data_IF_407945030235
#
_entry.id   IF_407945030235
#
_cell.length_a   1.000
_cell.length_b   1.000
_cell.length_c   1.000
_cell.angle_alpha   90.00
_cell.angle_beta   90.00
_cell.angle_gamma   90.00
#
_symmetry.space_group_name_H-M   'P 1'
#
loop_
_entity.id
_entity.type
_entity.pdbx_description
1 polymer ?
#
# COMPACT_ATOMS: atom_id res chain seq x y z
N UNK A 1 32.35 -4.32 13.49
CA UNK A 1 30.97 -5.02 13.40
C UNK A 1 30.83 -4.42 11.96
N UNK A 2 30.01 -5.65 11.17
CA UNK A 2 28.64 -5.40 10.37
C UNK A 2 27.95 -4.55 10.33
N UNK A 3 27.69 -3.42 9.36
CA UNK A 3 27.21 -2.30 9.30
C UNK A 3 25.49 -3.22 8.86
N UNK A 4 24.49 -2.60 9.89
CA UNK A 4 23.60 -3.10 10.08
C UNK A 4 22.44 -2.89 8.59
N UNK A 5 22.38 -4.06 7.81
CA UNK A 5 21.51 -4.02 6.31
C UNK A 5 20.38 -2.87 6.11
N UNK A 6 20.25 -2.09 5.43
CA UNK A 6 19.24 -1.45 5.07
C UNK A 6 17.76 -2.17 4.36
N UNK A 7 16.96 -1.27 4.10
CA UNK A 7 15.29 -2.44 4.14
C UNK A 7 15.47 -2.72 2.53
N UNK A 8 15.96 -2.12 1.56
CA UNK A 8 16.39 -2.54 0.41
C UNK A 8 17.66 -3.92 0.41
N UNK A 9 18.44 -3.95 0.73
CA UNK A 9 19.45 -4.91 1.06
C UNK A 9 18.87 -6.12 1.61
N UNK A 10 17.97 -5.88 2.82
CA UNK A 10 16.92 -7.30 2.92
C UNK A 10 16.01 -7.34 2.06
N UNK A 11 15.22 -6.49 1.57
CA UNK A 11 14.50 -6.99 0.39
C UNK A 11 14.97 -7.75 -0.63
N UNK A 12 16.36 -7.69 -1.07
CA UNK A 12 16.70 -8.21 -2.05
C UNK A 12 17.08 -9.58 -1.53
N UNK A 13 17.52 -9.64 -0.48
CA UNK A 13 17.65 -11.44 0.11
C UNK A 13 16.28 -11.94 0.84
N UNK A 14 15.10 -11.44 0.48
CA UNK A 14 14.18 -11.74 0.94
C UNK A 14 13.87 -11.50 2.68
N UNK A 15 14.54 -10.91 3.68
CA UNK A 15 14.18 -10.94 4.65
C UNK A 15 13.89 -9.93 5.34
N UNK A 16 13.40 -8.75 4.08
CA UNK A 16 12.35 -7.62 4.54
C UNK A 16 11.19 -8.33 4.79
N UNK A 17 10.78 -8.63 5.81
CA UNK A 17 9.00 -9.13 6.66
C UNK A 17 8.63 -7.27 6.51
N UNK A 18 8.62 -6.57 6.49
CA UNK A 18 8.31 -5.46 6.65
C UNK A 18 8.52 -4.01 5.39
N UNK A 19 8.65 -4.71 4.24
CA UNK A 19 8.59 -4.24 2.96
C UNK A 19 7.33 -3.19 2.61
N UNK A 20 6.53 -2.84 3.00
CA UNK A 20 5.56 -2.38 2.68
C UNK A 20 5.86 -0.70 4.04
N UNK A 21 7.38 -0.60 4.77
CA UNK A 21 6.97 0.44 5.31
C UNK A 21 8.28 1.11 4.52
N UNK A 22 8.79 0.25 3.30
CA UNK A 22 9.58 1.24 2.75
C UNK A 22 9.48 1.61 1.34
N UNK A 23 8.69 0.33 0.55
CA UNK A 23 8.11 0.57 -0.48
C UNK A 23 6.51 1.11 -0.39
N UNK A 24 5.77 1.71 -2.10
CA UNK A 24 4.90 2.56 -1.35
C UNK A 24 4.75 3.49 -1.69
N UNK A 25 3.94 4.21 -1.55
CA UNK A 25 3.91 5.65 -0.35
C UNK A 25 3.64 6.16 0.43
N UNK A 26 4.48 7.02 1.12
CA UNK A 26 4.83 7.40 2.57
C UNK A 26 5.24 9.26 2.58
N UNK A 27 4.38 9.67 3.58
CA UNK A 27 4.60 11.20 3.82
C UNK A 27 6.25 11.52 4.16
N UNK A 28 6.88 11.82 3.91
CA UNK A 28 8.27 13.02 4.06
C UNK A 28 8.33 14.02 4.27
N UNK A 29 9.45 14.10 4.89
CA UNK A 29 10.19 15.60 5.13
C UNK A 29 11.18 15.73 4.51
N UNK A 30 11.30 16.05 3.36
CA UNK A 30 12.73 16.27 3.05
C UNK A 30 13.75 17.95 3.38
N UNK A 31 14.11 18.20 3.89
CA UNK A 31 14.48 19.80 4.26
C UNK A 31 13.33 20.50 5.07
N UNK A 32 13.08 21.80 4.57
CA UNK A 32 11.74 22.10 4.94
C UNK A 32 10.36 21.93 4.10
N UNK A 33 10.74 21.10 2.81
CA UNK A 33 9.41 20.68 2.22
C UNK A 33 8.69 19.04 2.83
N UNK A 34 7.47 19.30 3.25
CA UNK A 34 6.79 18.71 2.91
C UNK A 34 6.15 17.76 2.07
N UNK A 35 6.40 16.44 1.25
CA UNK A 35 5.95 15.61 0.29
C UNK A 35 5.66 14.51 0.55
N UNK A 36 5.63 13.82 -0.23
CA UNK A 36 5.57 12.24 -0.25
C UNK A 36 6.63 11.35 -1.31
N UNK A 37 7.10 10.60 -0.68
CA UNK A 37 8.00 9.31 -1.51
C UNK A 37 7.37 7.92 -2.24
N UNK A 38 7.51 7.81 -3.23
CA UNK A 38 7.16 6.60 -3.89
C UNK A 38 7.98 6.15 -4.02
N UNK A 39 8.27 4.76 -3.92
CA UNK A 39 9.02 3.32 -4.18
C UNK A 39 8.48 2.33 -5.00
N UNK A 40 8.67 1.94 -5.76
CA UNK A 40 7.97 0.74 -6.13
C UNK A 40 9.32 -0.12 -6.97
N UNK A 41 9.61 -1.56 -6.87
CA UNK A 41 10.61 -2.34 -7.15
C UNK A 41 9.92 -3.03 -8.65
N UNK A 42 10.70 -2.60 -9.77
CA UNK A 42 10.64 -2.93 -11.03
C UNK A 42 11.74 -2.49 -12.07
N UNK A 43 12.58 -4.42 -11.40
CA UNK A 43 14.07 -4.03 -12.04
C UNK A 43 14.42 -3.76 -13.39
N UNK A 44 13.59 -4.84 -14.44
CA UNK A 44 13.80 -4.54 -16.04
C UNK A 44 12.62 -3.50 -16.37
N UNK A 45 12.23 -2.51 -15.69
CA UNK A 45 11.75 -1.26 -16.48
C UNK A 45 13.03 -0.72 -17.17
N UNK A 46 12.61 0.12 -18.24
CA UNK A 46 13.54 1.43 -19.12
C UNK A 46 13.02 2.95 -18.36
N UNK A 47 12.31 2.63 -17.57
CA UNK A 47 11.57 3.82 -16.87
C UNK A 47 10.50 3.84 -16.44
N UNK A 48 10.41 4.44 -15.57
CA UNK A 48 8.82 4.80 -14.86
C UNK A 48 8.85 6.08 -14.30
N UNK A 49 7.31 6.61 -14.66
CA UNK A 49 6.87 7.75 -13.92
C UNK A 49 5.65 7.54 -12.77
N UNK A 50 5.65 8.67 -11.89
CA UNK A 50 4.80 8.84 -10.94
C UNK A 50 3.44 9.77 -11.96
N UNK A 51 2.23 9.00 -12.12
CA UNK A 51 1.31 9.73 -12.97
C UNK A 51 0.03 9.52 -11.99
N UNK A 52 -0.74 10.99 -11.79
CA UNK A 52 -1.96 11.23 -10.85
C UNK A 52 -2.99 12.32 -11.21
N UNK A 53 -3.56 12.74 -10.36
CA UNK A 53 -3.92 14.29 -10.18
C UNK A 53 -3.48 15.21 -10.21
N UNK A 54 -2.43 15.30 -9.43
CA UNK A 54 -1.07 16.47 -9.59
C UNK A 54 -0.60 16.61 -10.33
N UNK A 55 -0.37 15.74 -11.38
CA UNK A 55 0.32 15.98 -12.89
C UNK A 55 -0.83 15.75 -14.13
N UNK A 56 -2.04 15.68 -14.11
CA UNK A 56 -3.08 15.45 -14.94
C UNK A 56 -2.81 14.59 -16.27
N UNK A 57 -2.29 12.98 -15.20
CA UNK A 57 -1.35 11.89 -16.00
C UNK A 57 -0.36 11.97 -16.56
N UNK A 58 0.08 13.08 -16.58
CA UNK A 58 1.41 13.16 -17.65
C UNK A 58 3.15 12.48 -17.13
N UNK A 59 3.51 12.59 -18.51
CA UNK A 59 4.99 12.09 -17.84
C UNK A 59 6.26 12.89 -17.13
N UNK A 60 5.38 13.62 -16.48
CA UNK A 60 6.48 14.67 -15.59
C UNK A 60 7.09 14.87 -14.52
N UNK A 61 7.18 13.27 -14.22
CA UNK A 61 7.66 13.22 -12.88
C UNK A 61 8.17 11.86 -12.87
N UNK A 62 9.63 11.60 -13.51
CA UNK A 62 10.40 10.80 -13.86
C UNK A 62 10.60 9.93 -12.30
N UNK A 63 10.71 8.39 -11.72
CA UNK A 63 11.84 8.34 -10.70
C UNK A 63 12.94 8.30 -11.21
N UNK A 64 13.32 7.99 -9.93
CA UNK A 64 15.13 7.66 -10.56
C UNK A 64 15.48 6.24 -10.01
N UNK A 65 16.09 5.25 -10.56
CA UNK A 65 16.01 3.92 -10.40
C UNK A 65 17.62 3.43 -9.68
N UNK A 66 17.62 2.87 -8.45
CA UNK A 66 18.61 2.39 -8.31
C UNK A 66 19.12 1.16 -8.69
N UNK A 67 20.73 1.68 -9.23
CA UNK A 67 21.04 0.58 -10.22
C UNK A 67 21.10 -0.94 -10.14
N UNK A 68 21.61 -0.55 -8.12
CA UNK A 68 22.09 -2.09 -7.93
C UNK A 68 20.69 -2.87 -7.37
N UNK A 69 19.64 -2.28 -7.02
CA UNK A 69 18.64 -3.34 -6.24
C UNK A 69 17.02 -3.05 -7.45
N UNK A 70 17.16 -1.94 -8.35
CA UNK A 70 16.60 -1.95 -9.56
C UNK A 70 14.91 -1.13 -8.84
N UNK A 71 14.84 -0.93 -7.61
CA UNK A 71 14.13 -0.04 -7.02
C UNK A 71 14.36 1.28 -7.59
N UNK A 72 13.02 1.84 -8.02
CA UNK A 72 12.62 3.45 -8.65
C UNK A 72 12.18 3.90 -7.33
N UNK A 73 12.76 5.68 -7.00
CA UNK A 73 12.48 6.05 -6.25
C UNK A 73 11.97 7.65 -6.66
N UNK A 74 11.07 8.16 -5.95
CA UNK A 74 10.66 9.99 -6.37
C UNK A 74 10.42 9.98 -5.27
N UNK A 75 10.65 11.60 -4.42
CA UNK A 75 10.67 12.35 -3.23
C UNK A 75 9.55 13.50 -4.44
N UNK A 76 8.18 13.66 -4.21
CA UNK A 76 7.67 15.10 -4.76
C UNK A 76 6.45 15.81 -3.36
N UNK A 77 6.21 17.44 -3.61
CA UNK A 77 5.55 18.15 -2.69
C UNK A 77 4.52 17.81 -3.47
N UNK A 78 4.19 17.50 -5.08
CA UNK A 78 2.63 18.27 -5.69
C UNK A 78 1.54 17.25 -5.16
N UNK A 79 1.45 15.86 -4.88
CA UNK A 79 0.36 14.91 -4.34
C UNK A 79 -0.36 16.02 -2.93
N UNK A 80 -1.43 15.36 -2.68
CA UNK A 80 -1.68 15.46 -1.52
C UNK A 80 -2.68 14.47 -0.75
N UNK A 81 -3.06 14.11 0.10
CA UNK A 81 -4.11 13.26 0.56
C UNK A 81 -5.31 13.60 -0.39
N UNK A 82 -5.75 11.88 -0.33
CA UNK A 82 -6.96 11.79 -1.48
C UNK A 82 -6.85 11.89 -3.12
N UNK A 83 -5.35 12.39 -3.42
CA UNK A 83 -4.92 12.09 -4.77
C UNK A 83 -4.80 10.45 -5.26
N UNK A 84 -5.48 10.92 -6.67
CA UNK A 84 -5.00 9.10 -7.16
C UNK A 84 -3.72 9.04 -8.07
N UNK A 85 -3.44 7.86 -7.65
CA UNK A 85 -1.75 7.51 -8.50
C UNK A 85 -1.60 5.93 -9.62
N UNK A 86 -1.09 6.22 -10.27
CA UNK A 86 -0.26 4.94 -10.58
C UNK A 86 1.28 4.93 -10.96
N UNK A 87 1.89 4.05 -11.79
CA UNK A 87 3.16 4.27 -12.33
C UNK A 87 2.58 3.78 -13.54
N UNK A 88 3.32 4.72 -14.18
CA UNK A 88 3.85 4.57 -15.88
C UNK A 88 4.89 4.01 -16.22
N UNK A 89 4.80 2.58 -16.70
CA UNK A 89 5.90 1.72 -16.63
C UNK A 89 6.73 1.87 -18.03
N UNK A 90 7.15 2.34 -18.71
CA UNK A 90 8.05 1.66 -19.82
C UNK A 90 8.83 0.14 -19.38
N UNK A 91 8.15 -0.42 -20.26
CA UNK A 91 9.16 -2.27 -19.94
C UNK A 91 9.34 -2.42 -20.60
N UNK A 92 10.55 -3.56 -20.42
CA UNK A 92 11.62 -4.03 -21.10
C UNK A 92 11.43 -4.05 -22.96
N UNK A 93 10.06 -4.38 -23.42
CA UNK A 93 10.05 -3.99 -24.77
C UNK A 93 9.26 -2.72 -25.67
N UNK A 94 9.54 -1.46 -24.72
CA UNK A 94 9.38 -0.65 -24.80
C UNK A 94 7.73 0.42 -24.56
N UNK A 95 7.04 -0.50 -24.65
CA UNK A 95 5.68 -0.46 -23.86
C UNK A 95 5.77 -0.11 -23.30
N UNK A 96 4.50 1.33 -23.06
CA UNK A 96 4.25 1.80 -21.92
C UNK A 96 3.29 1.46 -21.10
N UNK A 97 2.90 1.24 -19.82
CA UNK A 97 1.75 0.92 -19.49
C UNK A 97 1.45 1.48 -17.99
N UNK A 98 0.56 1.63 -17.77
CA UNK A 98 -0.10 1.94 -15.87
C UNK A 98 -0.20 1.10 -15.16
N UNK A 99 0.47 0.84 -14.14
CA UNK A 99 0.49 0.31 -13.01
C UNK A 99 -0.13 0.67 -11.86
N UNK A 100 -0.87 -0.16 -11.11
CA UNK A 100 -1.09 0.19 -10.31
C UNK A 100 0.07 -0.02 -8.80
N UNK A 101 0.11 0.55 -7.84
CA UNK A 101 1.24 0.50 -6.83
C UNK A 101 1.06 -0.85 -6.21
N UNK A 102 1.91 -2.20 -6.12
CA UNK A 102 1.81 -3.05 -5.63
C UNK A 102 1.44 -2.80 -4.10
N UNK A 103 1.79 -1.62 -2.95
CA UNK A 103 2.29 -1.19 -1.93
C UNK A 103 0.98 -0.49 -1.05
N UNK A 104 0.24 -0.65 -2.25
CA UNK A 104 -0.95 0.87 -2.31
C UNK A 104 -1.36 0.10 -0.75
N UNK A 105 -1.73 0.94 0.01
CA UNK A 105 -2.79 0.75 0.98
C UNK A 105 -4.41 1.14 0.71
N UNK A 106 -5.00 2.34 -0.09
CA UNK A 106 -5.91 2.24 -0.66
C UNK A 106 -6.45 2.01 -1.99
N UNK A 107 -7.26 1.93 -2.72
CA UNK A 107 -7.77 1.84 -4.01
C UNK A 107 -9.32 3.05 -4.16
N UNK A 108 -9.46 2.81 -5.44
CA UNK A 108 -10.48 3.66 -5.97
C UNK A 108 -11.38 2.68 -5.73
N UNK A 109 -12.62 3.00 -5.78
CA UNK A 109 -13.89 2.00 -6.07
C UNK A 109 -14.22 1.73 -7.36
N UNK A 110 -14.17 0.48 -7.46
CA UNK A 110 -14.68 -0.24 -8.91
C UNK A 110 -15.49 0.26 -9.42
N UNK A 111 -15.90 0.70 -10.71
CA UNK A 111 -14.57 -0.14 -11.75
C UNK A 111 -13.51 0.05 -12.22
N UNK A 112 -12.90 1.73 -11.85
CA UNK A 112 -11.88 2.45 -11.45
C UNK A 112 -10.56 1.61 -10.80
N UNK A 113 -9.66 1.56 -10.96
CA UNK A 113 -8.13 1.28 -10.61
C UNK A 113 -7.25 1.93 -9.89
N UNK A 114 -7.22 2.76 -9.26
CA UNK A 114 -6.27 4.06 -9.34
C UNK A 114 -5.58 3.97 -7.97
N UNK A 115 -4.63 3.52 -7.57
CA UNK A 115 -4.07 3.74 -6.38
C UNK A 115 -4.35 5.41 -5.38
N UNK A 116 -5.15 5.21 -4.23
CA UNK A 116 -5.51 6.77 -3.21
C UNK A 116 -4.02 7.09 -2.54
N UNK A 117 -4.07 8.21 -2.50
CA UNK A 117 -2.82 8.60 -1.23
C UNK A 117 -3.68 8.72 0.01
N UNK A 118 -3.76 7.83 0.65
CA UNK A 118 -4.22 7.88 2.19
C UNK A 118 -3.56 7.71 3.45
N UNK A 119 -3.25 8.57 4.52
CA UNK A 119 -2.70 8.62 5.90
C UNK A 119 -3.46 7.14 6.46
N UNK A 120 -3.13 6.52 7.18
CA UNK A 120 -3.48 5.59 7.83
C UNK A 120 -4.03 6.25 9.46
N UNK A 121 -4.88 6.69 9.69
CA UNK A 121 -5.10 7.32 10.91
C UNK A 121 -4.60 6.37 12.12
N UNK A 122 -3.72 6.72 13.31
CA UNK A 122 -3.60 6.23 14.20
C UNK A 122 -4.59 5.72 14.61
N UNK A 123 -4.95 4.59 15.16
CA UNK A 123 -6.11 3.42 15.77
C UNK A 123 -5.63 3.46 17.40
N UNK A 124 -6.57 3.62 18.18
CA UNK A 124 -5.75 3.06 19.67
C UNK A 124 -6.71 1.60 19.92
N UNK A 125 -6.26 0.64 19.55
CA UNK A 125 -7.01 -0.41 19.90
C UNK A 125 -7.26 -0.93 21.14
N UNK A 126 -8.22 -1.61 21.71
CA UNK A 126 -8.69 -1.82 23.05
C UNK A 126 -8.57 -3.37 23.30
N UNK A 127 -7.87 -4.04 22.08
CA UNK A 127 -7.71 -5.67 22.48
C UNK A 127 -6.78 -6.35 23.05
N UNK A 128 -6.74 -5.75 24.32
CA UNK A 128 -5.33 -5.78 24.79
C UNK A 128 -5.68 -7.35 26.01
N UNK A 129 -6.66 -7.53 26.45
CA UNK A 129 -6.71 -8.91 27.48
C UNK A 129 -7.09 -10.04 26.07
N UNK A 130 -7.71 -9.84 25.06
CA UNK A 130 -7.42 -10.73 24.05
C UNK A 130 -6.35 -11.40 23.64
N UNK A 131 -5.63 -10.36 23.22
CA UNK A 131 -4.13 -10.43 22.76
C UNK A 131 -3.22 -11.38 23.80
N UNK A 132 -3.00 -10.99 25.18
CA UNK A 132 -2.80 -11.34 26.15
C UNK A 132 -3.23 -12.99 26.46
N UNK A 133 -4.29 -13.33 26.44
CA UNK A 133 -5.22 -14.60 26.18
C UNK A 133 -4.29 -15.61 25.37
N UNK A 134 -4.32 -15.05 23.92
CA UNK A 134 -4.31 -15.42 22.65
C UNK A 134 -2.75 -16.15 22.88
N UNK A 135 -2.14 -15.26 23.83
CA UNK A 135 -0.26 -15.66 23.74
C UNK A 135 0.08 -17.08 25.24
N UNK A 136 -1.29 -17.11 25.78
CA UNK A 136 -0.86 -17.84 26.92
C UNK A 136 -1.25 -19.40 27.04
N UNK A 137 -2.41 -19.33 26.12
CA UNK A 137 -3.05 -20.80 25.78
C UNK A 137 -2.53 -21.43 24.84
N UNK A 138 -2.40 -22.80 24.55
CA UNK A 138 -2.39 -23.66 23.72
C UNK A 138 -3.57 -23.42 22.79
N UNK A 139 -3.76 -22.77 21.58
CA UNK A 139 -4.29 -22.69 20.58
C UNK A 139 -4.82 -23.54 20.09
N UNK A 140 -4.27 -25.07 19.81
CA UNK A 140 -4.83 -26.55 19.39
C UNK A 140 -5.64 -26.93 20.71
N UNK A 141 -5.35 -27.00 21.54
CA UNK A 141 -6.71 -27.42 22.60
C UNK A 141 -7.57 -26.72 23.20
N UNK A 142 -7.95 -25.82 22.66
CA UNK A 142 -9.72 -25.42 22.70
C UNK A 142 -10.39 -25.38 21.36
N UNK A 143 -11.86 -25.72 22.07
CA UNK A 143 -12.70 -25.64 21.44
C UNK A 143 -12.81 -24.34 20.35
N UNK A 144 -12.65 -24.58 19.06
CA UNK A 144 -12.59 -23.99 17.99
C UNK A 144 -13.85 -24.06 16.84
N UNK A 145 -15.05 -23.25 16.81
CA UNK A 145 -16.00 -23.07 15.88
C UNK A 145 -15.92 -21.92 14.60
N UNK A 146 -15.24 -22.40 13.81
CA UNK A 146 -15.90 -20.73 12.58
C UNK A 146 -16.75 -20.82 12.05
N UNK A 147 -17.82 -19.59 12.43
CA UNK A 147 -18.22 -18.88 11.17
C UNK A 147 -17.59 -18.30 9.87
N UNK A 148 -17.76 -19.26 8.82
CA UNK A 148 -17.30 -18.07 7.45
C UNK A 148 -18.49 -17.40 6.87
N UNK A 149 -18.00 -16.30 6.74
CA UNK A 149 -18.70 -14.79 6.40
C UNK A 149 -18.40 -14.73 5.04
N UNK A 150 -18.95 -14.45 3.95
CA UNK A 150 -18.47 -13.59 2.85
C UNK A 150 -19.00 -11.77 2.88
N UNK A 151 -17.94 -10.80 3.26
CA UNK A 151 -18.75 -9.81 3.93
C UNK A 151 -19.28 -8.72 3.08
N UNK A 152 -19.79 -9.06 1.15
CA UNK A 152 -20.46 -8.37 0.19
C UNK A 152 -21.41 -9.24 -0.35
N UNK A 153 -21.84 -10.18 1.07
CA UNK A 153 -22.77 -10.70 0.62
C UNK A 153 -23.95 -11.40 1.87
N UNK A 154 -23.03 -10.81 2.97
CA UNK A 154 -23.84 -11.01 4.11
C UNK A 154 -25.31 -11.01 4.54
N UNK A 155 -25.07 -9.39 4.30
CA UNK A 155 -26.65 -8.48 4.39
C UNK A 155 -26.89 -8.05 3.17
N UNK A 156 -28.01 -7.57 2.52
CA UNK A 156 -28.80 -6.72 1.72
C UNK A 156 -29.87 -6.06 2.45
N UNK A 157 -30.03 -5.11 1.78
CA UNK A 157 -30.94 -4.01 1.67
C UNK A 157 -32.28 -4.78 1.09
N UNK A 158 -33.82 -4.55 1.37
CA UNK A 158 -34.90 -5.26 0.49
C UNK A 158 -34.62 -4.83 -1.56
N UNK A 159 -33.75 -4.03 -1.42
CA UNK A 159 -33.80 -4.08 -3.26
C UNK A 159 -32.40 -4.38 -3.48
N UNK A 160 -31.80 -5.18 -2.86
CA UNK A 160 -30.78 -5.97 -3.28
C UNK A 160 -29.27 -5.05 -3.13
N UNK A 161 -29.27 -4.19 -2.65
CA UNK A 161 -28.25 -3.25 -2.19
C UNK A 161 -27.16 -4.11 -0.73
N UNK A 162 -25.90 -3.79 -1.05
CA UNK A 162 -25.50 -5.06 0.09
C UNK A 162 -25.35 -3.66 1.18
N UNK A 163 -25.24 -4.40 2.22
CA UNK A 163 -24.77 -3.58 3.72
C UNK A 163 -23.64 -3.13 4.06
N UNK A 164 -23.18 -2.10 4.06
CA UNK A 164 -21.53 -2.61 3.91
C UNK A 164 -21.29 -2.74 5.86
N UNK A 165 -20.41 -3.25 6.14
CA UNK A 165 -19.74 -3.88 7.44
C UNK A 165 -20.22 -2.66 8.33
N UNK A 166 -19.72 -1.19 8.17
CA UNK A 166 -19.68 -0.74 8.86
C UNK A 166 -21.15 0.49 9.30
N UNK A 167 -22.07 -0.12 8.57
CA UNK A 167 -23.75 0.04 8.83
C UNK A 167 -23.88 -0.62 9.72
N UNK A 168 -23.45 -2.00 10.22
CA UNK A 168 -24.05 -2.95 11.43
C UNK A 168 -23.30 -1.62 12.29
N UNK A 169 -24.48 -1.36 13.04
CA UNK A 169 -24.60 -0.68 14.91
C UNK A 169 -23.80 -1.61 15.85
N UNK A 170 -22.98 -1.79 16.45
CA UNK A 170 -22.44 -2.83 17.40
C UNK A 170 -24.07 -3.18 18.41
N UNK A 171 -24.65 -3.51 18.91
CA UNK A 171 -25.71 -4.08 19.68
C UNK A 171 -25.38 -3.38 20.84
#
# INVERSE_FOLDING_TARGET
MAKPKSPIELFETGENFYSQHYFGVHQMQQGEQTGFIFRVWAPNAQAVWLVGDFNEWEHSLPLLKDAHFGAWEIFTPLPKVGDFYKFLVKQADGREVYKIDPFATAFEKRPNNAAVIQMMPERKWRDKVWQNSAKQSGKLNQPLTIYEVHTSSWACEEDGTHIPLNNFKKP
#
